data_IF_939959379795
#
_entry.id   IF_939959379795
#
_cell.length_a   1.000
_cell.length_b   1.000
_cell.length_c   1.000
_cell.angle_alpha   90.00
_cell.angle_beta   90.00
_cell.angle_gamma   90.00
#
_symmetry.space_group_name_H-M   'P 1'
#
loop_
_entity.id
_entity.type
_entity.pdbx_description
1 polymer ?
#
# COMPACT_ATOMS: atom_id res chain seq x y z
N UNK A 1 -12.26 1.55 -3.45
CA UNK A 1 -11.41 2.57 -3.82
C UNK A 1 -11.39 3.17 -4.96
N UNK A 2 -11.12 2.99 -6.46
CA UNK A 2 -11.06 3.59 -7.55
C UNK A 2 -12.79 4.81 -7.09
N UNK A 3 -14.27 4.58 -6.52
CA UNK A 3 -14.92 5.40 -6.53
C UNK A 3 -14.67 6.12 -5.92
N UNK A 4 -13.63 6.18 -4.89
CA UNK A 4 -13.08 7.02 -4.00
C UNK A 4 -12.36 7.95 -4.13
N UNK A 5 -11.32 7.51 -5.29
CA UNK A 5 -10.54 8.62 -5.90
C UNK A 5 -10.81 9.26 -6.96
N UNK A 6 -11.90 8.83 -7.67
CA UNK A 6 -13.07 9.87 -8.68
C UNK A 6 -13.43 10.50 -7.98
N UNK A 7 -14.48 10.26 -6.47
CA UNK A 7 -15.29 11.21 -6.11
C UNK A 7 -14.24 12.27 -5.62
N UNK A 8 -13.06 12.04 -5.31
CA UNK A 8 -11.76 13.38 -4.59
C UNK A 8 -11.98 14.19 -6.00
N UNK A 9 -11.64 13.59 -7.21
CA UNK A 9 -11.40 13.97 -8.12
C UNK A 9 -9.67 13.84 -8.89
N UNK A 10 -9.47 12.85 -8.13
CA UNK A 10 -8.09 12.79 -8.32
C UNK A 10 -7.48 11.96 -9.58
N UNK A 11 -8.22 11.37 -10.08
CA UNK A 11 -8.21 11.22 -11.37
C UNK A 11 -8.34 12.39 -12.85
N UNK A 12 -8.71 13.00 -12.16
CA UNK A 12 -8.36 14.57 -13.28
C UNK A 12 -6.98 14.68 -13.78
N UNK A 13 -6.83 15.21 -14.60
CA UNK A 13 -5.71 15.47 -15.52
C UNK A 13 -4.42 16.54 -14.83
N UNK A 14 -5.64 17.72 -14.23
CA UNK A 14 -4.99 18.61 -13.78
C UNK A 14 -5.07 18.77 -12.36
N UNK A 15 -5.07 17.12 -11.64
CA UNK A 15 -5.18 17.13 -10.20
C UNK A 15 -4.30 17.27 -9.45
N UNK A 16 -3.90 17.94 -8.26
CA UNK A 16 -2.53 18.09 -7.55
C UNK A 16 -2.63 16.55 -6.65
N UNK A 17 -3.59 15.94 -6.86
CA UNK A 17 -3.09 14.51 -6.29
C UNK A 17 -2.85 13.66 -7.54
N UNK A 18 -1.81 14.13 -8.30
CA UNK A 18 -2.31 12.52 -9.97
C UNK A 18 -1.81 11.05 -8.93
N UNK A 19 -2.93 10.38 -9.41
CA UNK A 19 -2.36 8.74 -9.05
C UNK A 19 -1.52 8.12 -10.00
N UNK A 20 -0.38 8.81 -10.59
CA UNK A 20 0.37 8.08 -11.22
C UNK A 20 1.41 6.37 -10.58
N UNK A 21 1.81 6.08 -11.26
CA UNK A 21 2.76 4.76 -10.27
C UNK A 21 3.53 5.28 -9.39
N UNK A 22 4.59 6.42 -9.84
CA UNK A 22 5.88 6.62 -9.10
C UNK A 22 4.56 7.49 -8.09
N UNK A 23 3.84 8.27 -7.63
CA UNK A 23 3.30 8.54 -6.40
C UNK A 23 2.33 8.08 -5.44
N UNK A 24 1.76 6.63 -6.30
CA UNK A 24 1.32 5.98 -5.70
C UNK A 24 2.70 5.05 -4.97
N UNK A 25 3.43 4.26 -5.41
CA UNK A 25 4.88 4.15 -5.08
C UNK A 25 5.26 5.20 -3.70
N UNK A 26 5.26 6.15 -3.77
CA UNK A 26 6.06 7.29 -3.06
C UNK A 26 4.72 6.42 -1.78
N UNK A 27 3.69 6.85 -2.09
CA UNK A 27 2.62 7.08 -1.11
C UNK A 27 2.63 5.77 -0.13
N UNK A 28 2.62 4.64 -0.89
CA UNK A 28 2.96 3.43 -0.37
C UNK A 28 4.45 2.97 1.05
N UNK A 29 4.90 4.26 -0.01
CA UNK A 29 6.40 4.42 1.26
C UNK A 29 6.53 4.79 2.85
N UNK A 30 5.79 5.79 2.22
CA UNK A 30 5.13 6.90 3.74
C UNK A 30 4.13 5.93 4.53
N UNK A 31 2.95 5.74 4.19
CA UNK A 31 2.25 4.89 4.96
C UNK A 31 3.75 3.57 5.81
N UNK A 32 4.29 2.96 4.73
CA UNK A 32 4.89 1.88 5.45
C UNK A 32 6.31 2.49 7.21
N UNK A 33 6.33 3.84 6.28
CA UNK A 33 6.91 4.57 7.44
C UNK A 33 6.23 4.80 8.71
N UNK A 34 4.73 5.37 8.46
CA UNK A 34 3.86 5.23 9.62
C UNK A 34 3.68 4.42 10.46
N UNK A 35 3.59 3.16 9.70
CA UNK A 35 3.36 1.74 10.65
C UNK A 35 5.10 2.21 11.30
N UNK A 36 6.06 1.68 11.04
CA UNK A 36 7.42 1.83 11.34
C UNK A 36 7.41 3.06 12.72
N UNK A 37 7.08 4.07 12.30
CA UNK A 37 6.81 4.96 12.80
C UNK A 37 5.86 4.77 14.86
N UNK A 38 5.07 3.93 14.90
CA UNK A 38 4.48 2.91 15.66
C UNK A 38 5.29 2.19 16.40
N UNK A 39 6.20 1.76 16.49
CA UNK A 39 7.35 0.98 16.98
C UNK A 39 8.81 2.07 17.88
N UNK A 40 8.70 3.40 16.94
CA UNK A 40 9.89 3.76 16.60
C UNK A 40 10.37 4.30 18.02
N UNK A 41 9.97 4.14 19.29
CA UNK A 41 9.98 4.63 20.94
C UNK A 41 9.67 3.70 21.92
N UNK A 42 9.40 2.83 21.88
CA UNK A 42 8.22 2.03 22.66
C UNK A 42 8.89 0.17 22.28
N UNK A 43 9.10 -0.32 23.23
CA UNK A 43 9.03 -1.78 23.04
C UNK A 43 7.72 -3.19 22.99
N UNK A 44 6.62 -1.71 24.01
CA UNK A 44 5.55 -2.29 23.92
C UNK A 44 4.84 -2.30 22.38
N UNK A 45 4.05 -3.36 22.01
CA UNK A 45 3.33 -3.60 21.05
C UNK A 45 2.25 -2.07 20.98
N UNK A 46 2.17 -1.72 19.64
CA UNK A 46 1.03 -0.49 19.72
C UNK A 46 -0.68 -0.97 20.05
N UNK A 47 -1.00 0.21 19.77
CA UNK A 47 -2.79 0.44 20.09
C UNK A 47 -3.24 -0.65 18.70
N UNK A 48 -3.53 -1.53 18.80
CA UNK A 48 -4.00 -2.68 17.54
C UNK A 48 -5.11 -1.77 16.69
N UNK A 49 -5.74 -0.57 16.89
CA UNK A 49 -6.86 0.25 15.96
C UNK A 49 -5.67 1.18 15.36
N UNK A 50 -4.82 1.85 16.00
CA UNK A 50 -3.84 2.33 15.50
C UNK A 50 -2.99 1.35 13.81
N UNK A 51 -2.14 0.33 14.18
CA UNK A 51 -1.64 -0.40 14.02
C UNK A 51 -2.75 -1.00 12.26
N UNK A 52 -3.58 -1.46 12.81
CA UNK A 52 -5.07 -1.69 11.82
C UNK A 52 -5.01 -0.21 10.94
N UNK A 53 -5.21 0.63 11.10
CA UNK A 53 -4.77 2.35 10.27
C UNK A 53 -4.11 1.81 9.15
N UNK A 54 -2.52 1.99 10.05
CA UNK A 54 -1.51 1.78 8.89
C UNK A 54 -1.55 0.57 7.94
N UNK A 55 -1.74 -0.10 8.40
CA UNK A 55 -2.02 -1.44 7.40
C UNK A 55 -2.60 -1.27 6.32
N UNK A 56 -4.06 -1.16 6.45
CA UNK A 56 -4.86 -0.31 5.69
C UNK A 56 -4.42 0.81 4.70
N UNK A 57 -3.82 1.66 5.37
CA UNK A 57 -3.45 2.48 4.46
C UNK A 57 -2.06 2.49 3.17
N UNK A 58 -1.20 1.37 3.40
CA UNK A 58 -0.30 0.65 2.62
C UNK A 58 -1.01 -0.31 1.79
N UNK A 59 -2.27 -1.32 2.70
CA UNK A 59 -2.65 -1.86 1.52
C UNK A 59 -3.48 -1.73 0.48
N UNK A 60 -4.32 -0.09 1.11
CA UNK A 60 -4.70 0.51 -0.51
C UNK A 60 -4.42 1.61 -1.49
N UNK A 61 -3.15 2.27 -0.99
CA UNK A 61 -2.01 2.11 -1.98
C UNK A 61 -1.45 1.35 -2.78
N UNK A 62 -1.02 -0.19 -2.33
CA UNK A 62 -0.61 -1.27 -2.68
C UNK A 62 -1.75 -1.99 -3.51
N UNK A 63 -2.76 -2.16 -3.01
CA UNK A 63 -3.81 -1.70 -4.43
C UNK A 63 -4.22 -1.37 -5.82
N UNK A 64 -4.01 -0.07 -5.38
CA UNK A 64 -4.63 1.04 -6.27
C UNK A 64 -3.27 1.13 -7.30
N UNK A 65 -1.93 0.74 -6.83
CA UNK A 65 -0.43 0.97 -7.47
C UNK A 65 -0.93 -0.65 -8.67
N UNK A 66 -1.36 -1.70 -8.20
CA UNK A 66 -1.41 -2.93 -8.97
C UNK A 66 -2.45 -2.76 -9.69
N UNK A 67 -3.70 -2.08 -9.62
CA UNK A 67 -5.04 -2.07 -10.57
C UNK A 67 -4.59 -0.97 -11.57
N UNK A 68 -3.36 -0.06 -11.14
CA UNK A 68 -3.34 0.87 -12.52
C UNK A 68 -2.09 0.76 -13.11
N UNK A 69 -1.53 -0.88 -12.55
CA UNK A 69 -0.30 -1.17 -13.76
C UNK A 69 -0.78 -2.49 -13.75
N UNK A 70 -2.16 -2.73 -13.74
CA UNK A 70 -2.43 -3.84 -14.57
C UNK A 70 -2.10 -5.39 -14.39
N UNK A 71 -1.67 -5.11 -13.08
CA UNK A 71 -1.10 -6.50 -12.03
C UNK A 71 -1.73 -7.24 -11.63
N UNK A 72 -2.44 -8.40 -11.61
CA UNK A 72 -2.55 -9.50 -10.80
C UNK A 72 -2.17 -9.64 -9.26
N UNK A 73 -2.62 -8.50 -8.36
CA UNK A 73 -1.79 -9.02 -7.14
C UNK A 73 -2.36 -10.56 -6.13
N UNK A 74 -3.47 -10.87 -6.54
CA UNK A 74 -3.60 -12.32 -6.04
C UNK A 74 -2.23 -13.14 -7.00
N UNK A 75 -2.44 -13.43 -7.78
CA UNK A 75 -1.43 -14.58 -8.66
C UNK A 75 0.22 -14.15 -8.18
N UNK A 76 0.00 -12.61 -8.46
CA UNK A 76 1.72 -12.26 -8.23
C UNK A 76 2.19 -12.92 -7.02
N UNK A 77 1.66 -12.70 -5.80
CA UNK A 77 1.09 -13.38 -4.31
C UNK A 77 1.75 -14.79 -4.44
N UNK A 78 0.89 -15.34 -5.04
CA UNK A 78 0.57 -16.86 -5.47
C UNK A 78 1.66 -17.39 -5.43
N UNK A 79 2.64 -16.62 -6.76
CA UNK A 79 3.97 -17.13 -7.59
C UNK A 79 4.74 -16.69 -6.96
N UNK A 80 4.67 -15.79 -6.05
CA UNK A 80 6.35 -15.35 -5.04
C UNK A 80 6.27 -16.60 -3.84
N UNK A 81 5.09 -17.13 -3.19
CA UNK A 81 4.79 -17.94 -2.24
C UNK A 81 5.52 -19.11 -2.81
N UNK A 82 5.59 -19.92 -4.02
CA UNK A 82 5.90 -20.49 -4.74
C UNK A 82 7.12 -20.82 -4.83
N UNK A 83 7.99 -19.12 -5.45
CA UNK A 83 9.11 -19.26 -5.22
C UNK A 83 9.63 -19.54 -3.77
N UNK A 84 8.93 -19.07 -2.80
CA UNK A 84 9.96 -18.56 -1.24
C UNK A 84 10.03 -20.32 -1.06
N UNK A 85 8.83 -20.33 -1.14
CA UNK A 85 8.67 -22.57 -0.69
C UNK A 85 9.90 -23.43 -0.74
N UNK A 86 10.82 -23.13 -1.99
CA UNK A 86 11.63 -23.53 -2.67
C UNK A 86 12.59 -22.98 -2.54
N UNK A 87 12.91 -21.34 -1.69
CA UNK A 87 14.05 -20.88 -1.41
C UNK A 87 14.78 -21.65 0.20
N UNK A 88 16.31 -21.60 0.06
CA UNK A 88 17.27 -22.08 1.15
C UNK A 88 17.32 -20.81 1.41
N UNK A 89 17.49 -20.70 3.19
CA UNK A 89 17.63 -19.27 3.75
C UNK A 89 19.24 -19.27 4.49
#
# INVERSE_FOLDING_TARGET
MHRFVEAQGWYAPDSPKPQSPRNLASSLVVEAAEVLELFQWSEKEPKAEALASELADVALYLLQLASLSEIDLEQAILDKLDTNYNRAW
#
